data_IF_805782128216
#
_entry.id   IF_805782128216
#
_cell.length_a   1.000
_cell.length_b   1.000
_cell.length_c   1.000
_cell.angle_alpha   90.00
_cell.angle_beta   90.00
_cell.angle_gamma   90.00
#
_symmetry.space_group_name_H-M   'P 1'
#
loop_
_entity.id
_entity.type
_entity.pdbx_description
1 polymer ?
#
# COMPACT_ATOMS: atom_id res chain seq x y z
N UNK A 1 -35.14 40.96 38.36
CA UNK A 1 -35.65 42.13 38.78
C UNK A 1 -34.92 43.45 37.62
N UNK A 2 -34.79 43.79 36.40
CA UNK A 2 -35.56 45.02 35.83
C UNK A 2 -34.12 45.25 34.83
N UNK A 3 -33.97 45.83 33.93
CA UNK A 3 -34.38 46.76 32.97
C UNK A 3 -33.13 47.14 32.34
N UNK A 4 -32.90 47.73 31.50
CA UNK A 4 -33.54 48.12 29.66
C UNK A 4 -32.28 48.00 28.26
N UNK A 5 -32.22 47.48 27.48
CA UNK A 5 -33.46 47.74 26.38
C UNK A 5 -32.66 48.62 25.39
N UNK A 6 -32.64 48.47 24.30
CA UNK A 6 -32.55 49.37 22.80
C UNK A 6 -31.24 49.82 22.14
N UNK A 7 -30.71 49.26 21.25
CA UNK A 7 -31.23 49.34 19.89
C UNK A 7 -30.89 49.78 18.99
N UNK A 8 -30.29 49.69 17.74
CA UNK A 8 -30.42 51.04 16.25
C UNK A 8 -30.21 49.60 15.26
N UNK A 9 -30.85 49.58 14.63
CA UNK A 9 -30.64 49.24 13.19
C UNK A 9 -29.98 49.93 11.88
N UNK A 10 -28.97 49.36 11.04
CA UNK A 10 -28.98 49.85 9.93
C UNK A 10 -28.91 48.60 8.91
N UNK A 11 -29.06 47.69 8.22
CA UNK A 11 -29.97 48.24 6.89
C UNK A 11 -28.46 48.48 5.65
N UNK A 12 -28.30 47.55 4.55
CA UNK A 12 -27.15 48.10 3.50
C UNK A 12 -26.65 47.07 3.20
N UNK A 13 -28.04 46.68 2.00
CA UNK A 13 -28.61 45.80 1.02
C UNK A 13 -27.18 46.56 -0.64
N UNK A 14 -26.65 45.93 -1.28
CA UNK A 14 -26.22 46.09 -2.43
C UNK A 14 -25.70 44.57 -2.83
N UNK A 15 -26.71 44.23 -4.11
CA UNK A 15 -26.74 43.26 -4.77
C UNK A 15 -26.01 43.64 -6.32
N UNK A 16 -25.30 42.91 -6.64
CA UNK A 16 -24.50 43.24 -8.11
C UNK A 16 -25.20 42.01 -8.91
N UNK A 17 -26.09 42.24 -9.53
CA UNK A 17 -26.69 41.37 -11.01
C UNK A 17 -25.39 41.20 -11.92
N UNK A 18 -25.10 39.76 -12.19
CA UNK A 18 -24.51 39.91 -13.27
C UNK A 18 -24.68 39.13 -13.98
N UNK A 19 -25.71 39.07 -14.88
CA UNK A 19 -26.82 38.23 -15.76
C UNK A 19 -25.63 38.05 -16.55
N UNK A 20 -25.26 36.74 -17.49
CA UNK A 20 -24.72 35.90 -18.05
C UNK A 20 -25.88 35.38 -19.12
N UNK A 21 -25.47 35.59 -20.74
CA UNK A 21 -26.84 35.39 -20.94
C UNK A 21 -27.09 33.90 -21.41
N UNK A 22 -27.74 33.07 -21.21
CA UNK A 22 -27.95 31.91 -22.05
C UNK A 22 -28.11 32.03 -23.31
N UNK A 23 -26.55 30.52 -23.63
CA UNK A 23 -26.32 30.45 -25.20
C UNK A 23 -27.08 29.11 -25.38
N UNK A 24 -28.19 28.88 -25.95
CA UNK A 24 -29.01 27.66 -26.36
C UNK A 24 -27.88 27.13 -27.11
N UNK A 25 -28.16 25.33 -26.55
CA UNK A 25 -28.10 24.42 -27.93
C UNK A 25 -27.65 24.58 -28.80
N UNK A 26 -27.08 23.61 -29.39
CA UNK A 26 -26.65 22.73 -30.99
C UNK A 26 -26.27 21.25 -30.81
N UNK A 27 -26.93 20.39 -31.44
CA UNK A 27 -26.32 19.07 -31.55
C UNK A 27 -25.60 19.42 -32.51
N UNK A 28 -24.29 18.86 -31.98
CA UNK A 28 -23.32 18.42 -32.59
C UNK A 28 -23.23 16.69 -32.93
N UNK A 29 -22.69 16.45 -34.65
CA UNK A 29 -23.32 14.50 -35.03
C UNK A 29 -22.56 13.75 -34.21
N UNK A 30 -23.25 12.59 -34.31
CA UNK A 30 -22.60 11.61 -33.30
C UNK A 30 -21.62 10.84 -34.26
N UNK A 31 -20.01 10.92 -33.02
CA UNK A 31 -19.43 9.62 -33.53
C UNK A 31 -19.59 8.23 -33.17
N UNK A 32 -19.83 6.89 -33.95
CA UNK A 32 -20.34 5.98 -33.61
C UNK A 32 -19.24 5.23 -32.82
N UNK A 33 -19.50 4.25 -32.73
CA UNK A 33 -18.74 3.31 -31.69
C UNK A 33 -17.51 2.31 -31.97
N UNK A 34 -16.43 2.14 -31.35
CA UNK A 34 -14.90 1.75 -31.56
C UNK A 34 -13.94 1.56 -30.42
N UNK A 35 -13.06 0.27 -30.55
CA UNK A 35 -13.53 -1.03 -29.66
C UNK A 35 -13.40 -0.84 -28.30
N UNK A 36 -14.63 -2.16 -27.53
CA UNK A 36 -13.88 -2.22 -26.04
C UNK A 36 -12.67 -2.08 -25.68
N UNK A 37 -11.59 -1.30 -25.61
CA UNK A 37 -10.58 -1.42 -24.81
C UNK A 37 -11.42 -2.14 -23.42
N UNK A 38 -11.79 -3.37 -23.60
CA UNK A 38 -11.91 -4.12 -22.29
C UNK A 38 -10.70 -4.37 -20.86
N UNK A 39 -10.92 -3.33 -19.99
CA UNK A 39 -10.58 -2.98 -18.98
C UNK A 39 -10.37 -4.47 -18.14
N UNK A 40 -9.52 -4.75 -18.94
CA UNK A 40 -9.16 -6.21 -18.00
C UNK A 40 -8.62 -5.84 -16.63
N UNK A 41 -9.48 -6.47 -15.69
CA UNK A 41 -9.53 -6.50 -14.26
C UNK A 41 -8.46 -7.90 -14.15
N UNK A 42 -6.99 -7.42 -14.29
CA UNK A 42 -5.97 -8.54 -14.68
C UNK A 42 -4.83 -8.00 -13.81
N UNK A 43 -4.65 -8.12 -12.58
CA UNK A 43 -3.52 -8.37 -11.51
C UNK A 43 -2.68 -6.72 -11.14
N UNK A 44 -3.24 -5.54 -11.18
CA UNK A 44 -2.22 -4.74 -9.94
C UNK A 44 -2.21 -5.36 -8.76
N UNK A 45 -1.20 -5.32 -8.25
CA UNK A 45 -0.17 -4.70 -7.57
C UNK A 45 -0.84 -5.52 -6.51
N UNK A 46 0.65 -6.33 -5.84
CA UNK A 46 0.76 -7.59 -4.41
C UNK A 46 1.76 -6.31 -4.13
N UNK A 47 1.13 -5.51 -3.34
CA UNK A 47 2.23 -4.39 -2.84
C UNK A 47 2.81 -5.23 -1.29
N UNK A 48 3.05 -4.20 -0.59
CA UNK A 48 4.25 -4.72 0.83
C UNK A 48 3.31 -6.18 1.23
N UNK A 49 1.63 -6.19 1.12
CA UNK A 49 0.99 -7.07 1.92
C UNK A 49 0.47 -8.27 1.18
N UNK A 50 1.41 -8.63 0.21
CA UNK A 50 1.72 -9.86 -0.46
C UNK A 50 2.76 -11.26 0.23
N UNK A 51 3.44 -10.39 1.13
CA UNK A 51 4.38 -10.82 1.83
C UNK A 51 4.21 -11.68 3.03
N UNK A 52 3.07 -10.95 4.06
CA UNK A 52 1.88 -11.23 4.72
C UNK A 52 1.42 -12.29 4.22
N UNK A 53 0.99 -12.84 3.07
CA UNK A 53 0.01 -13.45 3.01
C UNK A 53 1.05 -14.80 2.36
N UNK A 54 2.15 -14.41 2.08
CA UNK A 54 3.01 -15.34 1.33
C UNK A 54 3.62 -16.55 3.03
N UNK A 55 3.98 -15.39 4.03
CA UNK A 55 4.45 -16.18 5.33
C UNK A 55 3.95 -16.13 6.45
N UNK A 56 2.34 -15.83 6.38
CA UNK A 56 1.43 -15.79 7.50
C UNK A 56 0.73 -16.79 7.42
N UNK A 57 0.53 -17.84 6.16
CA UNK A 57 -0.61 -18.40 5.78
C UNK A 57 -1.20 -19.42 7.09
N UNK A 58 -0.59 -19.90 7.71
CA UNK A 58 -0.90 -20.92 8.80
C UNK A 58 -1.63 -20.25 10.08
N UNK A 59 -0.44 -18.89 9.80
CA UNK A 59 -1.47 -17.90 11.73
C UNK A 59 -2.42 -17.43 11.13
N UNK A 60 -3.01 -16.91 9.79
CA UNK A 60 -4.12 -16.71 9.48
C UNK A 60 -5.10 -17.51 9.85
N UNK A 61 -5.03 -18.95 9.01
CA UNK A 61 -5.95 -20.01 9.27
C UNK A 61 -6.09 -20.27 10.76
N UNK A 62 -5.27 -20.25 11.42
CA UNK A 62 -5.24 -20.52 13.13
C UNK A 62 -5.41 -19.53 14.14
N UNK A 63 -5.14 -18.13 13.41
CA UNK A 63 -5.46 -17.06 14.69
C UNK A 63 -6.84 -16.24 13.83
N UNK A 64 -6.90 -15.94 12.67
CA UNK A 64 -7.78 -14.88 12.08
C UNK A 64 -8.34 -15.31 10.83
N UNK A 65 -9.18 -16.55 10.91
CA UNK A 65 -9.90 -17.37 10.12
C UNK A 65 -11.00 -16.30 10.22
N UNK A 66 -11.58 -16.07 10.03
CA UNK A 66 -12.80 -14.79 10.09
C UNK A 66 -12.24 -13.46 9.55
N UNK A 67 -11.15 -12.74 9.04
CA UNK A 67 -10.34 -11.65 9.22
C UNK A 67 -10.75 -11.99 7.42
N UNK A 68 -11.02 -10.28 6.76
CA UNK A 68 -10.65 -10.23 5.85
C UNK A 68 -9.29 -9.73 5.43
N UNK A 69 -8.60 -10.57 4.56
CA UNK A 69 -7.54 -10.26 3.80
C UNK A 69 -6.80 -9.34 3.30
N UNK A 70 -5.54 -8.38 3.42
CA UNK A 70 -4.70 -7.27 3.44
C UNK A 70 -5.06 -6.51 4.01
N UNK A 71 -5.36 -5.37 4.59
CA UNK A 71 -4.49 -4.34 6.26
C UNK A 71 -5.79 -5.21 7.35
N UNK A 72 -6.90 -5.38 7.16
CA UNK A 72 -7.28 -6.82 8.27
C UNK A 72 -6.92 -7.75 8.57
N UNK A 73 -6.24 -8.00 7.82
CA UNK A 73 -5.22 -9.39 8.24
C UNK A 73 -4.34 -9.04 9.02
N UNK A 74 -3.30 -7.89 8.63
CA UNK A 74 -2.16 -7.25 9.77
C UNK A 74 -2.86 -6.90 10.67
N UNK A 75 -4.06 -5.94 10.89
CA UNK A 75 -4.32 -5.51 12.54
C UNK A 75 -4.63 -6.94 13.54
N UNK A 76 -5.35 -8.20 12.95
CA UNK A 76 -5.29 -9.16 13.29
C UNK A 76 -3.77 -10.28 13.85
N UNK A 77 -3.37 -10.56 13.06
CA UNK A 77 -2.06 -10.65 13.37
C UNK A 77 -1.15 -9.87 14.41
N UNK A 78 -0.99 -9.09 14.04
CA UNK A 78 -0.15 -7.99 14.76
C UNK A 78 -0.81 -8.05 16.77
N UNK A 79 -2.09 -7.95 16.80
CA UNK A 79 -2.56 -8.56 18.34
C UNK A 79 -2.43 -9.96 18.56
N UNK A 80 -1.78 -10.75 17.70
CA UNK A 80 -1.44 -12.41 17.87
C UNK A 80 -0.14 -12.42 17.51
N UNK A 81 1.07 -11.79 17.92
CA UNK A 81 2.25 -11.42 17.46
C UNK A 81 3.21 -12.62 18.29
N UNK A 82 3.23 -12.78 19.41
CA UNK A 82 3.29 -14.06 20.31
C UNK A 82 2.79 -14.91 19.80
N UNK A 83 2.08 -15.40 19.39
CA UNK A 83 1.51 -16.73 18.12
C UNK A 83 1.50 -16.72 17.39
N UNK A 84 2.81 -16.18 16.31
CA UNK A 84 3.25 -16.44 14.65
C UNK A 84 4.82 -16.59 14.91
N UNK A 85 4.92 -17.31 14.16
CA UNK A 85 6.07 -18.16 13.41
C UNK A 85 6.96 -16.76 13.47
N UNK A 86 8.22 -16.95 13.56
CA UNK A 86 9.71 -15.85 12.92
C UNK A 86 9.36 -15.28 12.04
N UNK A 87 9.11 -15.98 10.83
CA UNK A 87 8.66 -14.90 9.50
C UNK A 87 7.62 -14.48 9.58
N UNK A 88 6.52 -14.76 9.95
CA UNK A 88 5.43 -14.20 9.84
C UNK A 88 5.17 -13.10 10.52
N UNK A 89 5.90 -13.04 12.18
CA UNK A 89 6.39 -11.68 12.66
C UNK A 89 7.19 -11.04 12.33
N UNK A 90 8.08 -11.10 11.45
CA UNK A 90 9.19 -10.29 11.13
C UNK A 90 8.13 -9.59 9.73
N UNK A 91 7.61 -10.31 9.12
CA UNK A 91 6.76 -9.50 7.83
C UNK A 91 5.80 -8.84 8.68
N UNK A 92 4.96 -8.98 9.75
CA UNK A 92 4.02 -8.11 9.99
C UNK A 92 4.78 -7.10 11.21
N UNK A 93 5.96 -6.96 11.60
CA UNK A 93 6.57 -6.20 12.30
C UNK A 93 7.09 -5.51 10.85
N UNK A 94 7.61 -5.98 9.77
CA UNK A 94 8.31 -5.58 8.48
C UNK A 94 7.06 -4.90 7.60
N UNK A 95 5.71 -4.87 8.05
CA UNK A 95 4.78 -4.01 7.01
C UNK A 95 3.71 -3.41 7.68
N UNK A 96 4.61 -3.12 9.50
CA UNK A 96 3.51 -1.83 9.68
C UNK A 96 3.47 -0.71 9.02
N UNK A 97 2.61 0.61 9.60
CA UNK A 97 1.85 1.58 8.99
C UNK A 97 3.16 2.68 9.20
N UNK A 98 4.00 2.28 10.60
CA UNK A 98 4.90 3.08 11.26
C UNK A 98 6.52 2.58 10.43
N UNK A 99 6.73 1.97 9.25
CA UNK A 99 7.79 1.85 8.64
C UNK A 99 8.56 2.24 7.48
N UNK A 100 9.60 3.08 8.11
CA UNK A 100 10.09 4.40 7.20
C UNK A 100 10.64 3.40 5.69
N UNK A 101 11.23 4.32 4.77
CA UNK A 101 12.36 4.11 3.68
C UNK A 101 13.55 3.51 4.18
N UNK A 102 13.64 1.81 3.69
CA UNK A 102 14.19 1.02 4.05
C UNK A 102 14.51 0.09 5.17
N UNK A 103 13.11 0.53 5.82
CA UNK A 103 12.87 -0.46 7.18
C UNK A 103 11.87 -1.28 6.48
N UNK A 104 10.99 -1.81 5.36
CA UNK A 104 10.71 -2.90 5.26
C UNK A 104 10.37 -4.39 5.44
N UNK A 105 9.78 -5.26 5.19
CA UNK A 105 10.29 -6.40 5.08
C UNK A 105 11.12 -7.08 5.13
N UNK A 106 12.12 -6.53 3.54
CA UNK A 106 13.15 -7.23 3.10
C UNK A 106 14.05 -7.23 4.12
N UNK A 107 13.73 -5.75 4.63
CA UNK A 107 15.27 -5.40 5.35
C UNK A 107 15.05 -5.78 7.25
N UNK A 108 13.73 -6.70 7.21
CA UNK A 108 13.62 -7.41 8.79
C UNK A 108 14.02 -8.82 8.05
N UNK A 109 13.07 -9.14 7.17
CA UNK A 109 13.74 -10.76 6.54
C UNK A 109 15.07 -11.17 5.79
N UNK A 110 15.85 -9.92 6.04
CA UNK A 110 17.02 -10.46 5.44
C UNK A 110 17.94 -9.85 6.31
N UNK A 111 17.99 -10.10 7.29
CA UNK A 111 18.89 -8.86 8.00
C UNK A 111 20.24 -9.24 8.27
N UNK A 112 20.45 -10.55 8.60
CA UNK A 112 21.41 -11.08 8.76
C UNK A 112 22.24 -11.58 7.38
N UNK A 113 21.56 -11.97 6.18
CA UNK A 113 22.69 -11.91 4.81
C UNK A 113 21.89 -10.58 4.24
N UNK A 114 21.63 -9.46 4.65
CA UNK A 114 22.31 -7.99 4.56
C UNK A 114 23.51 -8.00 5.15
N UNK A 115 23.72 -8.25 6.00
CA UNK A 115 25.22 -8.02 6.87
C UNK A 115 26.37 -8.90 6.46
N UNK A 116 25.96 -9.70 6.01
CA UNK A 116 26.79 -11.12 5.81
C UNK A 116 27.13 -11.19 4.42
N UNK A 117 25.84 -10.86 3.10
CA UNK A 117 26.93 -10.31 1.87
C UNK A 117 26.77 -9.21 1.17
N UNK A 118 25.93 -8.16 2.12
CA UNK A 118 25.59 -6.47 1.40
C UNK A 118 25.98 -5.57 1.92
N UNK A 119 27.02 -5.89 2.84
CA UNK A 119 27.43 -5.00 4.31
C UNK A 119 28.19 -3.94 3.24
N UNK A 120 28.26 -2.59 3.83
CA UNK A 120 28.31 -1.32 3.26
C UNK A 120 27.45 -1.12 2.00
N UNK A 121 25.96 -1.59 1.78
CA UNK A 121 25.80 -0.55 0.74
C UNK A 121 24.59 0.29 1.16
N UNK A 122 23.80 0.85 0.89
CA UNK A 122 22.86 2.31 1.58
C UNK A 122 21.68 1.99 1.11
N UNK A 123 21.30 1.69 2.34
CA UNK A 123 20.16 1.16 2.19
C UNK A 123 19.04 2.57 1.89
N UNK A 124 17.60 2.06 1.30
CA UNK A 124 16.46 2.93 0.72
C UNK A 124 16.82 2.81 -1.07
N UNK A 125 17.68 2.75 -1.38
CA UNK A 125 18.03 2.91 -2.74
C UNK A 125 17.97 1.81 -3.93
N UNK A 126 17.09 0.56 -3.40
CA UNK A 126 17.24 -0.80 -3.81
C UNK A 126 18.79 -1.34 -3.86
N UNK A 127 19.89 -0.66 -3.82
CA UNK A 127 20.78 -1.20 -3.94
C UNK A 127 21.08 -2.65 -3.03
N UNK A 128 20.74 -2.77 -1.67
CA UNK A 128 20.69 -3.87 -1.28
C UNK A 128 19.81 -4.65 -1.45
N UNK A 129 18.81 -4.69 -1.78
CA UNK A 129 17.87 -5.63 -2.79
C UNK A 129 18.77 -6.15 -3.79
N UNK A 130 19.21 -5.86 -5.05
CA UNK A 130 19.85 -5.93 -5.79
C UNK A 130 21.03 -7.14 -5.66
N UNK A 131 21.99 -6.68 -4.53
CA UNK A 131 23.19 -7.63 -3.85
C UNK A 131 22.64 -8.84 -3.58
N UNK A 132 21.39 -8.91 -2.41
CA UNK A 132 20.78 -9.85 -2.15
C UNK A 132 20.45 -10.90 -3.40
N UNK A 133 19.68 -10.63 -4.40
CA UNK A 133 19.39 -11.03 -5.35
C UNK A 133 20.42 -11.63 -6.50
N UNK A 134 21.57 -10.96 -6.14
CA UNK A 134 23.09 -11.94 -7.01
C UNK A 134 23.57 -13.07 -6.15
N UNK A 135 22.94 -13.36 -4.74
CA UNK A 135 23.31 -13.93 -3.88
C UNK A 135 22.15 -14.90 -3.15
N UNK A 136 20.84 -15.01 -4.09
CA UNK A 136 20.14 -15.47 -3.97
C UNK A 136 20.25 -16.92 -3.26
N UNK A 137 20.70 -17.94 -3.98
CA UNK A 137 21.06 -19.15 -3.31
C UNK A 137 21.41 -19.06 -1.60
N UNK A 138 22.04 -18.56 -1.17
CA UNK A 138 22.82 -18.07 -0.29
C UNK A 138 21.57 -17.94 0.46
N UNK A 139 20.39 -17.24 0.54
CA UNK A 139 19.70 -16.90 1.80
C UNK A 139 18.51 -17.81 1.99
N UNK A 140 18.10 -16.99 3.27
CA UNK A 140 17.08 -18.36 4.09
C UNK A 140 15.96 -18.18 3.05
N UNK A 141 15.02 -18.95 3.38
CA UNK A 141 13.58 -18.89 2.89
C UNK A 141 13.01 -17.86 3.08
N UNK A 142 13.20 -17.29 4.61
CA UNK A 142 11.75 -16.27 4.86
C UNK A 142 12.99 -14.69 3.84
N UNK A 143 14.01 -14.66 4.02
CA UNK A 143 14.45 -13.70 3.16
C UNK A 143 13.94 -13.70 1.55
N UNK A 144 14.38 -14.81 0.90
CA UNK A 144 13.65 -15.14 -0.31
C UNK A 144 12.20 -14.55 -0.69
N UNK A 145 11.30 -15.65 -0.12
CA UNK A 145 9.72 -15.14 0.31
C UNK A 145 9.61 -13.74 0.48
N UNK A 146 10.15 -12.86 1.23
CA UNK A 146 10.45 -11.35 1.26
C UNK A 146 10.79 -10.32 0.09
N UNK A 147 12.00 -11.27 -0.77
CA UNK A 147 11.98 -10.70 -2.08
C UNK A 147 10.82 -10.76 -2.77
N UNK A 148 10.53 -12.12 -2.88
CA UNK A 148 9.57 -12.63 -3.96
C UNK A 148 8.67 -11.98 -4.13
N UNK A 149 7.86 -11.49 -3.11
CA UNK A 149 6.71 -11.06 -2.50
C UNK A 149 6.60 -9.40 -1.96
N UNK A 150 7.84 -8.89 -2.08
CA UNK A 150 8.21 -7.38 -1.52
C UNK A 150 8.29 -6.60 -3.30
N UNK A 151 8.17 -5.36 -3.63
CA UNK A 151 8.94 -4.91 -4.69
C UNK A 151 8.81 -5.43 -6.19
N UNK A 152 9.01 -4.99 -6.90
CA UNK A 152 8.58 -3.64 -8.06
C UNK A 152 7.50 -4.28 -8.59
N UNK A 153 6.78 -3.26 -9.39
CA UNK A 153 5.77 -3.15 -10.40
C UNK A 153 6.53 -4.08 -11.74
N UNK A 154 7.25 -4.78 -11.54
CA UNK A 154 8.13 -5.90 -12.63
C UNK A 154 7.99 -7.08 -12.21
N UNK A 155 6.65 -7.57 -13.06
CA UNK A 155 6.27 -8.85 -13.47
C UNK A 155 7.56 -9.65 -14.84
N UNK A 156 8.42 -9.24 -14.78
CA UNK A 156 8.88 -9.08 -15.75
C UNK A 156 9.98 -9.44 -16.46
N UNK A 157 11.48 -10.25 -15.10
CA UNK A 157 12.63 -10.40 -15.48
C UNK A 157 12.83 -12.11 -14.84
N UNK A 158 12.69 -12.62 -13.81
CA UNK A 158 12.72 -13.50 -13.42
C UNK A 158 11.98 -14.39 -12.54
N UNK A 159 11.02 -14.62 -13.10
CA UNK A 159 10.10 -15.52 -12.40
C UNK A 159 10.52 -16.70 -12.63
N UNK A 160 10.63 -17.73 -11.57
CA UNK A 160 11.05 -19.28 -11.80
C UNK A 160 9.91 -20.31 -12.97
N UNK A 161 10.18 -20.92 -14.40
CA UNK A 161 9.28 -21.61 -14.88
C UNK A 161 9.76 -23.17 -13.50
#
# INVERSE_FOLDING_TARGET
MIRKALGIVALGALAALLSAPAFAQGPGPGGGPGPGMGMGMGGGGMGRMGVITALCTKEIAAHCPTTPRGPAAWVCLNDHQKDLGENCLAAVEGTGPDMGPGMGPVARLCMSEIAEHCAGIEHGSGLVRRCLDSTRDKLSEGCRLALDNTGWGQRRSNAPQ
#
